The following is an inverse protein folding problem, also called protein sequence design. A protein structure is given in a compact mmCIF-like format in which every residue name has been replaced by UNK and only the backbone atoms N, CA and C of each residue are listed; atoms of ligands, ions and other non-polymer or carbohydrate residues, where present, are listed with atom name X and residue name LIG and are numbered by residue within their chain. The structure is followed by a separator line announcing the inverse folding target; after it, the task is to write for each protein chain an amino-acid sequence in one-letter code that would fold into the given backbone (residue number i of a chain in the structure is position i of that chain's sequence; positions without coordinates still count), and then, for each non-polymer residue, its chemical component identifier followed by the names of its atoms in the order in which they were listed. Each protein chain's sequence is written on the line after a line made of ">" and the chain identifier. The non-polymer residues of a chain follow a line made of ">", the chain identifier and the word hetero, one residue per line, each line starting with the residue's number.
data_IF_018342802903
#
_entry.id   IF_018342802903
#
_cell.length_a   1.000
_cell.length_b   1.000
_cell.length_c   1.000
_cell.angle_alpha   90.00
_cell.angle_beta   90.00
_cell.angle_gamma   90.00
#
_symmetry.space_group_name_H-M   'P 1'
#
loop_
_entity.id
_entity.type
_entity.pdbx_description
1 polymer ?
#
# COMPACT_ATOMS: atom_id res chain seq x y z
N UNK A 1 80.52 -75.76 -36.20
CA UNK A 1 79.70 -75.09 -36.75
C UNK A 1 78.04 -76.11 -36.61
N UNK A 2 77.46 -74.73 -36.46
CA UNK A 2 75.44 -74.91 -36.70
C UNK A 2 75.10 -76.20 -35.97
N UNK A 3 73.86 -75.63 -35.42
CA UNK A 3 72.38 -75.26 -35.64
C UNK A 3 71.71 -75.81 -34.37
N UNK A 4 70.69 -75.04 -33.59
CA UNK A 4 69.37 -74.04 -34.31
C UNK A 4 68.48 -75.16 -33.98
N UNK A 5 67.22 -74.18 -32.97
CA UNK A 5 65.84 -74.54 -32.81
C UNK A 5 65.79 -75.73 -32.25
N UNK A 6 64.74 -75.58 -31.21
CA UNK A 6 63.47 -76.10 -30.86
C UNK A 6 62.68 -75.33 -29.37
N UNK A 7 62.40 -74.05 -29.60
CA UNK A 7 62.27 -73.21 -28.50
C UNK A 7 60.94 -72.08 -29.30
N UNK A 8 59.79 -72.50 -29.37
CA UNK A 8 58.53 -71.75 -30.40
C UNK A 8 57.45 -72.70 -30.01
N UNK A 9 56.89 -72.63 -28.56
CA UNK A 9 55.30 -73.05 -28.32
C UNK A 9 54.39 -72.31 -27.14
N UNK A 10 55.66 -72.39 -26.03
CA UNK A 10 54.92 -71.63 -24.82
C UNK A 10 54.99 -70.27 -24.51
N UNK A 11 55.40 -69.09 -25.58
CA UNK A 11 55.25 -67.73 -25.05
C UNK A 11 54.55 -66.79 -25.93
N UNK A 12 53.17 -67.33 -26.33
CA UNK A 12 52.24 -66.70 -27.23
C UNK A 12 51.13 -66.20 -26.66
N UNK A 13 50.59 -66.88 -25.11
CA UNK A 13 49.78 -66.50 -24.53
C UNK A 13 49.96 -65.78 -23.51
N UNK A 14 50.85 -65.17 -23.05
CA UNK A 14 51.24 -64.39 -21.71
C UNK A 14 51.29 -62.98 -21.64
N UNK A 15 51.34 -62.37 -23.28
CA UNK A 15 52.01 -61.23 -23.13
C UNK A 15 50.50 -60.27 -24.17
N UNK A 16 49.50 -60.60 -24.52
CA UNK A 16 48.53 -60.08 -24.98
C UNK A 16 47.43 -59.49 -23.93
N UNK A 17 47.27 -60.64 -22.77
CA UNK A 17 46.57 -60.55 -21.90
C UNK A 17 46.39 -59.15 -20.71
N UNK A 18 47.99 -58.78 -20.65
CA UNK A 18 47.93 -57.81 -19.09
C UNK A 18 47.81 -56.20 -20.08
N UNK A 19 48.09 -56.09 -20.88
CA UNK A 19 47.72 -54.77 -21.39
C UNK A 19 46.15 -54.35 -21.95
N UNK A 20 45.56 -55.13 -22.20
CA UNK A 20 43.90 -54.94 -22.10
C UNK A 20 43.16 -54.95 -20.85
N UNK A 21 43.90 -55.75 -19.83
CA UNK A 21 43.16 -55.40 -18.83
C UNK A 21 44.01 -54.19 -17.40
N UNK A 22 44.86 -53.75 -18.08
CA UNK A 22 45.10 -52.58 -17.24
C UNK A 22 44.49 -50.97 -17.94
N UNK A 23 44.61 -51.57 -19.06
CA UNK A 23 43.91 -50.17 -19.93
C UNK A 23 42.15 -50.27 -19.74
N UNK A 24 41.48 -51.31 -19.62
CA UNK A 24 40.51 -51.31 -18.89
C UNK A 24 40.29 -50.99 -17.42
N UNK A 25 41.32 -51.53 -16.44
CA UNK A 25 41.06 -50.65 -15.04
C UNK A 25 41.28 -48.96 -15.17
N UNK A 26 42.14 -48.84 -15.93
CA UNK A 26 42.51 -47.25 -16.15
C UNK A 26 41.02 -46.33 -17.03
N UNK A 27 40.23 -46.60 -17.62
CA UNK A 27 39.13 -46.23 -18.36
C UNK A 27 37.81 -46.25 -16.94
N UNK A 28 38.06 -47.45 -16.17
CA UNK A 28 37.00 -47.52 -15.26
C UNK A 28 37.22 -46.46 -14.02
N UNK A 29 38.51 -46.18 -14.09
CA UNK A 29 38.89 -45.18 -12.82
C UNK A 29 38.56 -44.06 -13.14
N UNK A 30 38.81 -43.72 -13.85
CA UNK A 30 38.54 -42.23 -14.85
C UNK A 30 36.79 -41.81 -15.17
N UNK A 31 36.19 -43.46 -15.26
CA UNK A 31 34.66 -42.97 -15.29
C UNK A 31 33.95 -43.04 -14.11
N UNK A 32 34.71 -43.84 -13.11
CA UNK A 32 33.92 -43.63 -11.50
C UNK A 32 34.43 -42.38 -11.36
N UNK A 33 35.63 -41.86 -11.45
CA UNK A 33 35.78 -40.04 -11.50
C UNK A 33 35.14 -38.78 -11.73
N UNK A 34 34.63 -39.62 -13.02
CA UNK A 34 33.44 -38.59 -13.74
C UNK A 34 32.33 -38.69 -13.05
N UNK A 35 31.85 -39.94 -13.15
CA UNK A 35 30.46 -40.13 -12.07
C UNK A 35 30.61 -39.67 -10.97
N UNK A 36 31.60 -39.24 -9.96
CA UNK A 36 31.52 -38.92 -8.64
C UNK A 36 32.21 -37.30 -8.85
N UNK A 37 32.24 -36.57 -9.52
CA UNK A 37 32.15 -35.23 -10.13
C UNK A 37 30.59 -34.52 -10.49
N UNK A 38 30.05 -35.74 -11.39
CA UNK A 38 28.47 -35.82 -11.44
C UNK A 38 27.39 -35.50 -10.24
N UNK A 39 27.81 -36.89 -9.57
CA UNK A 39 27.20 -36.75 -8.10
C UNK A 39 27.67 -35.41 -7.31
N UNK A 40 28.69 -35.05 -6.88
CA UNK A 40 29.12 -34.17 -6.24
C UNK A 40 28.07 -32.68 -7.18
N UNK A 41 28.20 -32.42 -8.44
CA UNK A 41 27.89 -31.17 -8.59
C UNK A 41 26.01 -31.33 -8.61
N UNK A 42 25.54 -32.95 -8.43
CA UNK A 42 24.58 -32.36 -8.56
C UNK A 42 24.24 -32.80 -6.84
N UNK A 43 24.71 -33.46 -5.86
CA UNK A 43 24.64 -32.48 -4.42
C UNK A 43 24.49 -30.90 -4.14
N UNK A 44 25.53 -30.45 -4.62
CA UNK A 44 25.95 -29.49 -4.42
C UNK A 44 24.93 -28.28 -4.90
N UNK A 45 24.36 -28.64 -6.37
CA UNK A 45 22.95 -28.16 -6.47
C UNK A 45 21.47 -28.23 -5.91
N UNK A 46 21.54 -29.60 -5.20
CA UNK A 46 20.50 -29.59 -4.76
C UNK A 46 20.72 -29.13 -3.61
N UNK A 47 21.73 -28.51 -2.71
CA UNK A 47 21.74 -27.99 -1.62
C UNK A 47 21.72 -26.31 -1.49
N UNK A 48 21.83 -26.09 -3.16
CA UNK A 48 21.86 -24.32 -3.70
C UNK A 48 20.42 -24.21 -3.36
N UNK A 49 19.40 -25.11 -3.78
CA UNK A 49 17.98 -25.13 -4.01
C UNK A 49 17.54 -24.90 -2.28
N UNK A 50 18.35 -25.76 -1.50
CA UNK A 50 17.23 -26.02 -0.62
C UNK A 50 17.76 -24.51 0.28
N UNK A 51 19.30 -23.89 0.26
CA UNK A 51 19.18 -22.84 1.11
C UNK A 51 18.33 -21.91 0.46
N UNK A 52 18.24 -21.51 -1.13
CA UNK A 52 17.38 -20.51 -1.45
C UNK A 52 16.18 -20.76 -1.01
N UNK A 53 15.38 -21.78 -0.66
CA UNK A 53 13.50 -22.25 -0.51
C UNK A 53 13.97 -21.98 1.15
N UNK A 54 14.64 -22.37 2.06
CA UNK A 54 15.28 -21.81 3.35
C UNK A 54 14.81 -19.90 3.28
N UNK A 55 15.85 -19.17 2.38
CA UNK A 55 15.86 -17.72 2.33
C UNK A 55 14.50 -17.31 1.75
N UNK A 56 13.91 -18.18 0.80
CA UNK A 56 12.78 -17.81 0.56
C UNK A 56 11.42 -17.82 1.19
N UNK A 57 11.64 -18.67 2.71
CA UNK A 57 10.82 -19.20 3.16
C UNK A 57 10.88 -18.66 4.70
N UNK A 58 12.08 -18.02 5.19
CA UNK A 58 12.38 -17.01 5.73
C UNK A 58 11.98 -15.38 5.49
N UNK A 59 12.19 -15.45 4.05
CA UNK A 59 11.80 -13.92 3.57
C UNK A 59 9.78 -13.74 3.42
N UNK A 60 9.36 -14.74 2.95
CA UNK A 60 7.47 -15.28 2.96
C UNK A 60 7.07 -15.21 4.30
N UNK A 61 8.06 -15.70 5.56
CA UNK A 61 7.67 -15.86 6.67
C UNK A 61 7.32 -14.71 7.91
N UNK A 62 8.36 -13.74 7.13
CA UNK A 62 8.39 -12.19 7.75
C UNK A 62 7.28 -11.57 7.20
N UNK A 63 6.35 -11.85 6.16
CA UNK A 63 5.86 -11.19 5.27
C UNK A 63 4.20 -11.30 5.73
N UNK A 64 4.42 -12.55 6.45
CA UNK A 64 2.65 -13.39 6.84
C UNK A 64 2.27 -12.92 8.19
N UNK A 65 2.91 -12.11 8.82
CA UNK A 65 2.94 -12.02 10.50
C UNK A 65 2.38 -10.70 11.22
N UNK A 66 1.52 -9.72 10.34
CA UNK A 66 1.79 -8.38 10.76
C UNK A 66 0.47 -7.87 9.52
N UNK A 67 -0.45 -8.46 9.34
CA UNK A 67 -1.76 -7.43 8.40
C UNK A 67 -3.03 -8.30 8.42
N UNK A 68 -3.38 -9.40 8.86
CA UNK A 68 -4.56 -10.12 8.95
C UNK A 68 -5.15 -10.04 10.61
N UNK A 69 -4.82 -9.53 11.60
CA UNK A 69 -5.36 -9.53 13.12
C UNK A 69 -5.91 -8.53 13.24
N UNK A 70 -5.90 -7.09 12.59
CA UNK A 70 -6.34 -5.51 12.99
C UNK A 70 -7.31 -5.73 12.66
N UNK A 71 -8.38 -6.01 11.33
CA UNK A 71 -9.72 -5.84 10.40
C UNK A 71 -10.52 -6.75 11.10
N UNK A 72 -10.75 -7.53 11.78
CA UNK A 72 -11.64 -8.06 12.28
C UNK A 72 -12.52 -7.99 13.11
N UNK A 73 -12.73 -6.96 13.45
CA UNK A 73 -13.75 -6.26 14.81
C UNK A 73 -14.27 -4.97 14.46
N UNK A 74 -14.63 -4.95 12.86
CA UNK A 74 -15.52 -3.95 12.72
C UNK A 74 -17.25 -4.82 12.89
N UNK A 75 -17.30 -5.39 13.99
CA UNK A 75 -18.45 -5.35 14.63
C UNK A 75 -19.66 -4.75 14.88
N UNK A 76 -20.74 -5.30 14.01
CA UNK A 76 -21.90 -4.27 13.36
C UNK A 76 -22.18 -3.39 14.23
N UNK A 77 -22.78 -2.23 13.17
CA UNK A 77 -23.09 -0.86 13.12
C UNK A 77 -24.23 -0.68 14.63
N UNK A 78 -23.84 -0.58 15.41
CA UNK A 78 -24.53 -1.09 16.99
C UNK A 78 -24.99 0.36 17.25
N UNK A 79 -25.77 0.96 16.92
CA UNK A 79 -26.31 2.21 17.60
C UNK A 79 -26.76 1.51 18.47
N UNK A 80 -26.51 2.27 20.00
CA UNK A 80 -26.73 1.97 20.89
C UNK A 80 -28.49 2.89 21.46
N UNK A 81 -29.11 1.94 22.25
CA UNK A 81 -30.63 2.42 22.02
C UNK A 81 -30.61 3.64 22.66
N UNK A 82 -31.97 4.06 21.65
CA UNK A 82 -32.14 5.69 21.73
C UNK A 82 -31.76 6.77 20.79
N UNK A 83 -31.04 5.72 19.71
CA UNK A 83 -30.05 6.35 18.58
C UNK A 83 -30.77 5.73 17.23
N UNK A 84 -32.12 6.13 16.98
CA UNK A 84 -32.48 5.05 16.11
C UNK A 84 -32.33 5.44 14.34
N UNK A 85 -31.41 7.00 14.07
CA UNK A 85 -30.52 6.96 13.09
C UNK A 85 -29.16 7.42 13.87
N UNK A 86 -28.19 7.44 12.46
CA UNK A 86 -26.56 7.52 13.17
C UNK A 86 -26.36 8.69 12.93
N UNK A 87 -26.26 9.42 13.56
CA UNK A 87 -25.71 10.79 13.57
C UNK A 87 -24.83 11.55 12.58
N UNK A 88 -25.10 12.31 11.82
CA UNK A 88 -23.69 13.05 10.85
C UNK A 88 -22.91 13.98 11.75
N UNK A 89 -21.30 13.96 11.59
CA UNK A 89 -20.46 14.84 12.28
C UNK A 89 -19.61 15.29 10.77
N UNK A 90 -19.86 16.60 10.92
CA UNK A 90 -18.83 16.82 9.46
C UNK A 90 -17.97 17.67 10.32
N UNK A 91 -16.62 17.13 10.17
CA UNK A 91 -15.15 17.76 10.41
C UNK A 91 -14.55 18.37 9.75
N UNK A 92 -14.28 19.70 9.87
CA UNK A 92 -13.16 20.36 8.78
C UNK A 92 -11.97 20.68 9.16
N UNK A 93 -10.75 20.23 8.57
CA UNK A 93 -9.46 20.86 9.19
C UNK A 93 -8.88 21.65 8.04
N UNK A 94 -8.87 23.07 8.66
CA UNK A 94 -8.72 24.18 7.63
C UNK A 94 -6.99 24.33 7.02
N UNK A 95 -6.85 24.07 5.63
CA UNK A 95 -5.59 24.05 5.07
C UNK A 95 -5.28 22.25 4.99
N UNK A 96 -6.10 21.35 5.37
CA UNK A 96 -5.77 20.85 5.17
C UNK A 96 -5.25 19.62 3.70
N UNK A 97 -4.16 19.75 3.37
CA UNK A 97 -3.84 19.26 1.73
C UNK A 97 -4.10 18.36 1.76
N UNK A 98 -4.73 17.31 0.77
CA UNK A 98 -4.39 15.91 0.23
C UNK A 98 -3.26 15.64 0.43
N UNK A 99 -2.05 15.97 -0.38
CA UNK A 99 -1.04 15.07 0.06
C UNK A 99 -0.29 15.49 1.26
N UNK A 100 -0.46 15.84 2.13
CA UNK A 100 -0.44 15.79 3.64
C UNK A 100 -0.95 14.21 4.14
N UNK A 101 -2.08 13.44 3.51
CA UNK A 101 -1.88 11.84 4.15
C UNK A 101 -0.85 10.99 3.50
N UNK A 102 -0.01 11.42 2.84
CA UNK A 102 0.77 10.11 2.61
C UNK A 102 2.00 11.27 3.19
N UNK A 103 2.67 12.44 2.96
CA UNK A 103 3.55 12.94 3.45
C UNK A 103 3.94 12.78 4.53
N UNK A 104 3.14 12.54 5.44
CA UNK A 104 2.95 12.59 6.91
C UNK A 104 1.92 12.01 7.64
N UNK A 105 1.44 10.83 6.88
CA UNK A 105 1.02 9.16 7.29
C UNK A 105 1.28 9.17 8.91
N UNK A 106 2.79 8.87 9.53
CA UNK A 106 3.15 8.13 10.57
C UNK A 106 2.74 9.18 11.90
N UNK A 107 2.66 10.46 11.27
CA UNK A 107 2.50 11.41 12.37
C UNK A 107 0.60 11.70 12.37
N UNK A 108 -0.03 10.84 11.59
CA UNK A 108 -1.78 11.15 11.66
C UNK A 108 -2.40 9.49 12.34
N UNK A 109 -1.51 8.69 13.30
CA UNK A 109 -2.37 7.63 13.46
C UNK A 109 -3.84 7.12 13.17
N UNK A 110 -4.80 8.48 14.23
CA UNK A 110 -5.82 8.11 13.95
C UNK A 110 -6.71 8.44 12.90
N UNK A 111 -6.36 9.36 11.84
CA UNK A 111 -6.68 9.96 10.52
C UNK A 111 -6.36 8.65 9.38
N UNK A 112 -5.02 8.16 9.83
CA UNK A 112 -4.89 7.12 9.05
C UNK A 112 -5.44 5.73 9.01
N UNK A 113 -6.44 5.33 10.45
CA UNK A 113 -6.95 4.26 10.80
C UNK A 113 -8.77 4.79 10.30
N UNK A 114 -9.26 6.17 10.32
CA UNK A 114 -10.16 5.96 9.63
C UNK A 114 -10.39 6.20 8.22
N UNK A 115 -8.93 6.23 7.38
CA UNK A 115 -8.95 5.85 6.11
C UNK A 115 -8.87 4.60 5.63
N UNK A 116 -8.18 4.13 6.17
CA UNK A 116 -8.17 1.98 6.23
C UNK A 116 -9.53 1.81 6.43
N UNK A 117 -9.70 2.40 7.54
CA UNK A 117 -11.05 1.62 7.74
C UNK A 117 -12.20 1.77 7.33
N UNK A 118 -12.39 3.46 6.53
CA UNK A 118 -13.30 3.91 6.19
C UNK A 118 -13.30 4.31 4.52
N UNK A 119 -14.09 4.94 4.22
CA UNK A 119 -14.18 5.68 2.56
C UNK A 119 -13.14 6.53 2.58
N UNK A 120 -12.29 6.55 1.68
CA UNK A 120 -11.56 7.92 0.75
C UNK A 120 -11.72 7.96 -0.18
N UNK A 121 -11.24 9.65 -0.74
CA UNK A 121 -11.19 9.94 -2.12
C UNK A 121 -9.61 10.57 -2.47
N UNK A 122 -9.24 10.10 -3.37
CA UNK A 122 -7.61 10.86 -3.64
C UNK A 122 -7.84 12.27 -3.15
N UNK A 123 -8.32 13.16 -3.92
CA UNK A 123 -8.37 14.40 -2.90
C UNK A 123 -9.73 15.35 -3.22
N UNK A 124 -10.51 16.02 -2.27
CA UNK A 124 -11.35 17.08 -2.50
C UNK A 124 -11.21 18.30 -3.38
N UNK A 125 -11.93 18.44 -4.75
CA UNK A 125 -11.48 19.78 -5.28
C UNK A 125 -12.20 20.92 -4.72
N UNK A 126 -11.28 22.28 -4.51
CA UNK A 126 -12.05 23.00 -3.99
C UNK A 126 -12.86 24.14 -5.13
N UNK A 127 -13.67 24.79 -4.58
CA UNK A 127 -14.07 25.95 -5.66
C UNK A 127 -13.29 26.97 -5.63
N UNK A 128 -13.37 27.57 -6.52
CA UNK A 128 -12.38 29.27 -6.74
C UNK A 128 -12.69 29.92 -5.84
N UNK A 129 -12.42 31.41 -5.45
CA UNK A 129 -11.05 31.06 -5.18
C UNK A 129 -11.22 30.03 -3.72
N UNK A 130 -9.67 29.31 -3.67
CA UNK A 130 -9.58 28.36 -2.76
C UNK A 130 -9.32 29.28 -1.03
N UNK A 131 -10.18 29.74 -0.75
CA UNK A 131 -9.98 30.58 0.78
C UNK A 131 -10.90 29.83 1.44
N UNK A 132 -10.94 29.71 2.94
CA UNK A 132 -11.68 29.31 3.89
C UNK A 132 -13.06 29.78 3.93
N UNK A 133 -13.72 31.04 4.05
CA UNK A 133 -15.49 31.05 3.74
C UNK A 133 -15.57 30.88 2.57
N UNK A 134 -15.39 31.29 1.60
CA UNK A 134 -16.00 30.68 0.18
C UNK A 134 -16.12 29.32 0.49
N UNK A 135 -15.15 28.42 0.73
CA UNK A 135 -15.50 26.98 0.36
C UNK A 135 -15.74 25.98 1.51
N UNK A 136 -16.06 26.91 2.77
CA UNK A 136 -16.62 26.04 4.11
C UNK A 136 -18.01 26.19 3.60
N UNK A 137 -18.36 27.39 2.95
CA UNK A 137 -19.85 28.06 3.19
C UNK A 137 -20.56 27.02 1.55
N UNK A 138 -19.86 26.83 0.54
CA UNK A 138 -20.18 25.76 -0.74
C UNK A 138 -20.02 24.75 -0.02
N UNK A 139 -19.24 24.12 0.99
CA UNK A 139 -19.54 22.57 1.26
C UNK A 139 -20.84 22.45 2.22
N UNK A 140 -21.41 23.61 2.44
CA UNK A 140 -22.45 23.30 3.50
C UNK A 140 -23.60 23.44 3.04
N UNK A 141 -23.80 24.33 1.74
CA UNK A 141 -24.90 24.61 0.80
C UNK A 141 -24.87 24.20 -0.38
N UNK A 142 -24.10 23.58 -0.98
CA UNK A 142 -23.68 23.16 -2.55
C UNK A 142 -23.57 24.36 -3.62
N UNK A 143 -23.54 25.25 -3.07
CA UNK A 143 -23.66 26.27 -4.03
C UNK A 143 -22.20 26.94 -4.49
N UNK A 144 -22.04 27.34 -5.33
CA UNK A 144 -20.43 28.22 -6.12
C UNK A 144 -20.41 29.10 -5.14
N UNK A 145 -19.66 30.03 -5.20
CA UNK A 145 -19.41 31.42 -4.57
C UNK A 145 -20.27 32.85 -4.78
N UNK A 146 -20.35 32.87 -7.01
CA UNK A 146 -21.61 33.30 -7.14
C UNK A 146 -22.50 33.30 -6.36
N UNK A 147 -23.07 31.99 -6.13
CA UNK A 147 -24.88 32.03 -5.99
C UNK A 147 -24.84 31.95 -4.33
N UNK A 148 -23.94 31.76 -3.55
CA UNK A 148 -23.83 31.76 -2.30
C UNK A 148 -23.66 33.03 -1.19
N UNK A 149 -23.18 34.28 -2.26
CA UNK A 149 -22.81 35.30 -1.87
C UNK A 149 -21.21 35.53 -1.01
N UNK A 150 -20.47 34.45 -0.50
CA UNK A 150 -19.17 34.75 -0.05
C UNK A 150 -18.37 34.51 -0.91
N UNK A 151 -17.93 35.71 -1.63
CA UNK A 151 -17.10 35.57 -2.60
C UNK A 151 -15.37 35.12 -2.17
N UNK A 152 -15.04 36.00 -0.95
CA UNK A 152 -13.84 35.77 -0.44
C UNK A 152 -13.84 36.25 0.75
N UNK A 153 -12.65 35.95 1.99
CA UNK A 153 -12.48 36.50 3.07
C UNK A 153 -12.93 37.85 3.27
N UNK A 154 -12.82 39.15 2.39
CA UNK A 154 -12.83 40.44 2.31
C UNK A 154 -13.35 40.69 0.89
N UNK A 155 -14.37 41.12 0.83
CA UNK A 155 -15.00 41.63 -0.15
C UNK A 155 -15.81 42.64 -0.24
N UNK A 156 -16.49 43.87 -1.24
CA UNK A 156 -17.29 44.82 -1.15
C UNK A 156 -18.65 44.49 -2.21
N UNK A 157 -19.37 44.92 -1.50
CA UNK A 157 -20.91 45.10 -2.44
C UNK A 157 -21.49 46.41 -2.25
N UNK A 158 -21.49 46.89 -3.81
CA UNK A 158 -21.58 48.21 -4.28
C UNK A 158 -23.30 48.40 -3.95
N UNK A 159 -24.31 47.81 -3.81
CA UNK A 159 -25.74 47.49 -3.67
C UNK A 159 -25.83 48.17 -2.13
N UNK A 160 -25.01 47.52 -1.60
CA UNK A 160 -24.96 47.39 -0.15
C UNK A 160 -24.14 48.32 0.52
N UNK A 161 -23.43 48.87 0.09
CA UNK A 161 -22.11 50.25 0.43
C UNK A 161 -21.35 48.97 1.57
N UNK A 162 -21.01 48.07 1.31
CA UNK A 162 -20.57 47.32 2.53
C UNK A 162 -19.19 46.52 2.39
N UNK A 163 -18.34 46.85 3.17
CA UNK A 163 -17.09 45.73 3.23
C UNK A 163 -17.35 44.25 4.35
N UNK A 164 -17.30 43.52 3.62
CA UNK A 164 -17.41 42.22 4.07
C UNK A 164 -16.02 41.99 4.40
N UNK A 165 -15.48 41.14 6.11
CA UNK A 165 -14.05 40.69 6.35
C UNK A 165 -14.24 39.77 7.43
N UNK A 166 -13.47 38.89 7.38
CA UNK A 166 -13.54 37.89 8.72
C UNK A 166 -13.04 38.52 10.19
N UNK A 167 -13.36 39.94 10.17
CA UNK A 167 -11.95 40.68 11.10
C UNK A 167 -13.11 41.43 11.98
N UNK A 168 -14.03 41.72 10.90
CA UNK A 168 -15.00 43.10 11.43
C UNK A 168 -16.51 42.13 11.77
N UNK A 169 -17.31 43.52 12.64
CA UNK A 169 -18.52 42.82 12.53
C UNK A 169 -19.31 42.40 11.63
N UNK A 170 -19.28 43.18 10.59
CA UNK A 170 -19.88 43.29 9.12
C UNK A 170 -20.29 41.53 8.97
N UNK A 171 -19.65 40.34 9.17
CA UNK A 171 -19.46 38.99 8.91
C UNK A 171 -20.72 38.36 9.88
N UNK A 172 -21.18 39.13 10.47
CA UNK A 172 -22.75 38.25 11.33
C UNK A 172 -23.91 39.27 10.78
N UNK A 173 -23.66 39.92 9.20
CA UNK A 173 -24.67 40.60 9.23
C UNK A 173 -25.47 39.34 7.75
N UNK A 174 -26.57 38.98 8.34
CA UNK A 174 -26.98 37.71 7.29
C UNK A 174 -27.23 37.61 5.77
N UNK A 175 -27.45 39.49 5.47
CA UNK A 175 -27.42 39.62 3.90
C UNK A 175 -26.21 39.46 2.87
N UNK A 176 -24.98 39.00 3.86
CA UNK A 176 -24.43 38.17 3.03
C UNK A 176 -24.55 36.72 2.46
N UNK A 177 -25.26 35.81 3.25
CA UNK A 177 -25.42 34.87 3.52
C UNK A 177 -26.84 34.03 2.32
N UNK A 178 -26.62 33.80 1.61
CA UNK A 178 -26.97 33.56 0.09
C UNK A 178 -27.28 31.93 0.21
N UNK A 179 -28.55 31.10 -0.30
CA UNK A 179 -28.96 29.92 -0.27
C UNK A 179 -29.69 29.39 1.04
N UNK A 180 -28.96 27.98 1.30
CA UNK A 180 -29.25 27.00 2.57
C UNK A 180 -28.40 26.38 2.89
N UNK A 181 -27.81 26.32 4.41
CA UNK A 181 -26.87 25.56 4.68
C UNK A 181 -27.66 24.39 5.24
N UNK A 182 -26.47 23.48 5.13
CA UNK A 182 -27.14 21.67 5.49
C UNK A 182 -27.73 22.03 7.07
N UNK A 183 -27.61 22.93 7.74
CA UNK A 183 -28.30 22.81 9.70
C UNK A 183 -29.43 23.14 9.64
N UNK A 184 -29.67 24.37 8.69
CA UNK A 184 -30.77 24.63 8.13
C UNK A 184 -32.49 23.92 7.54
N UNK A 185 -31.38 23.03 6.88
CA UNK A 185 -32.30 22.16 6.16
C UNK A 185 -32.73 21.16 7.01
N UNK A 186 -31.44 20.69 7.39
CA UNK A 186 -31.75 19.74 8.55
C UNK A 186 -32.92 19.89 9.68
N UNK A 187 -32.63 21.95 9.93
CA UNK A 187 -33.82 22.10 11.18
C UNK A 187 -35.00 21.92 10.87
N UNK A 188 -35.39 22.39 9.21
CA UNK A 188 -36.78 22.52 8.36
C UNK A 188 -36.94 21.11 8.37
N UNK A 189 -36.71 20.06 8.30
CA UNK A 189 -36.78 18.70 7.93
C UNK A 189 -37.04 18.35 9.51
N UNK A 190 -36.77 19.09 10.70
CA UNK A 190 -37.34 18.59 12.11
C UNK A 190 -36.67 17.58 12.57
N UNK A 191 -35.04 18.08 12.46
CA UNK A 191 -34.19 17.20 12.78
C UNK A 191 -33.07 18.58 13.53
N UNK A 192 -32.14 17.79 14.90
CA UNK A 192 -31.44 18.80 15.32
C UNK A 192 -30.34 18.75 14.76
N UNK A 193 -29.76 20.21 14.68
CA UNK A 193 -28.63 20.10 14.31
C UNK A 193 -27.81 21.07 15.16
N UNK A 194 -26.11 20.88 15.13
CA UNK A 194 -25.55 21.67 16.60
C UNK A 194 -23.91 22.13 15.59
N UNK A 195 -23.58 23.31 15.58
CA UNK A 195 -22.37 23.68 15.15
C UNK A 195 -21.44 24.38 16.33
N UNK A 196 -20.30 24.10 16.02
CA UNK A 196 -18.55 24.58 16.79
C UNK A 196 -18.03 25.02 15.98
N UNK A 197 -17.79 26.30 15.76
CA UNK A 197 -16.80 26.95 14.36
C UNK A 197 -17.27 26.15 13.44
N UNK A 198 -18.07 26.41 12.50
CA UNK A 198 -18.03 26.60 11.27
C UNK A 198 -18.86 27.76 10.34
#
# INVERSE_FOLDING_TARGET
>A
GTKGEERSAEQAASLFGTSELENQRSNSERRKKWICKIISGILLLFLLIALLAVVISVKLGDKKKGSDSVFEEVHQRQCPPGFPRSPLILVSLDGFRAKYLNDHKNHLPVINKLRSAGTTASYIRPVYPTKTFPNHYSIVTGLYPESHGIVDNKMYDVTQNAFFSLKTEEKFNPRWYHGEPVWLTAMRQKLKSATFFW
#
